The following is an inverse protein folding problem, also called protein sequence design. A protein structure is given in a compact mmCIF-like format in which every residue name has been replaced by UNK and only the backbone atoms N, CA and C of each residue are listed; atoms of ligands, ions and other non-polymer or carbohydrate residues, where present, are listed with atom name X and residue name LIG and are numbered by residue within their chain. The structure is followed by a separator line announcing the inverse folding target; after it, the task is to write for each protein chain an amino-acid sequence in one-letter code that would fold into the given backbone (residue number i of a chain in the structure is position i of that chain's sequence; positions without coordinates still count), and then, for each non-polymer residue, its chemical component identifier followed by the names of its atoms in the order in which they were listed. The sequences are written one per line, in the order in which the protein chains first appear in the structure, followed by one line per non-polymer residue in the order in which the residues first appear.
data_IF_326734536592
#
_entry.id   IF_326734536592
#
_cell.length_a   1.000
_cell.length_b   1.000
_cell.length_c   1.000
_cell.angle_alpha   90.00
_cell.angle_beta   90.00
_cell.angle_gamma   90.00
#
_symmetry.space_group_name_H-M   'P 1'
#
loop_
_entity.id
_entity.type
_entity.pdbx_description
1 polymer ?
#
# COMPACT_ATOMS: atom_id res chain seq x y z
N UNK A 1 4.53 18.30 26.63
CA UNK A 1 4.38 16.51 25.45
C UNK A 1 3.24 16.64 25.35
N UNK A 2 2.62 15.95 23.62
CA UNK A 2 1.27 16.74 23.18
C UNK A 2 0.69 15.00 23.48
N UNK A 3 -0.27 15.27 23.71
CA UNK A 3 -1.49 13.96 23.60
C UNK A 3 -1.97 13.67 22.62
N UNK A 4 -1.64 12.02 22.75
CA UNK A 4 -2.40 11.72 21.08
C UNK A 4 -3.30 10.52 21.81
N UNK A 5 -4.56 11.04 20.85
CA UNK A 5 -5.21 9.53 20.88
C UNK A 5 -5.67 8.83 19.24
N UNK A 6 -5.51 7.48 18.92
CA UNK A 6 -6.08 7.00 18.18
C UNK A 6 -7.43 6.46 18.25
N UNK A 7 -7.72 6.19 16.95
CA UNK A 7 -9.29 5.98 16.83
C UNK A 7 -9.21 5.05 15.34
N UNK A 8 -9.73 4.04 15.93
CA UNK A 8 -10.34 2.91 14.32
C UNK A 8 -11.25 2.14 14.50
N UNK A 9 -11.98 1.68 13.82
CA UNK A 9 -12.75 0.75 13.52
C UNK A 9 -12.47 -0.64 14.75
N UNK A 10 -13.69 -1.01 15.27
CA UNK A 10 -13.20 -2.44 16.26
C UNK A 10 -12.48 -3.63 15.08
N UNK A 11 -12.22 -3.72 13.91
CA UNK A 11 -11.89 -5.31 13.54
C UNK A 11 -10.31 -4.77 13.55
N UNK A 12 -10.01 -3.31 13.63
CA UNK A 12 -8.77 -3.15 13.21
C UNK A 12 -8.30 -2.84 14.54
N UNK A 13 -8.54 -2.64 15.77
CA UNK A 13 -8.68 -2.14 17.46
C UNK A 13 -7.52 -3.46 17.70
N UNK A 14 -7.77 -4.66 17.70
CA UNK A 14 -6.30 -4.98 18.44
C UNK A 14 -5.19 -5.20 17.84
N UNK A 15 -5.08 -5.21 16.48
CA UNK A 15 -4.05 -4.60 15.51
C UNK A 15 -3.15 -3.35 16.13
N UNK A 16 -4.17 -2.77 15.84
CA UNK A 16 -3.70 -0.86 16.68
C UNK A 16 -3.21 -0.50 18.09
N UNK A 17 -3.88 -1.47 18.93
CA UNK A 17 -3.22 -1.58 19.96
C UNK A 17 -1.52 -2.34 20.56
N UNK A 18 -1.67 -3.25 19.38
CA UNK A 18 -0.46 -4.17 19.29
C UNK A 18 0.57 -2.99 18.71
N UNK A 19 0.21 -2.14 17.49
CA UNK A 19 1.45 -1.28 17.27
C UNK A 19 1.65 -0.62 18.14
N UNK A 20 0.32 0.54 19.34
CA UNK A 20 0.78 1.44 19.63
C UNK A 20 1.45 0.77 20.70
N UNK A 21 1.45 -0.16 21.11
CA UNK A 21 2.47 -0.44 22.45
C UNK A 21 3.83 -0.73 22.52
N UNK A 22 3.66 -0.65 21.09
CA UNK A 22 5.55 -0.89 20.64
C UNK A 22 6.26 0.67 20.22
N UNK A 23 5.59 1.63 19.99
CA UNK A 23 6.13 2.99 20.77
C UNK A 23 5.81 3.51 22.02
N UNK A 24 4.98 4.11 22.18
CA UNK A 24 3.79 4.20 23.43
C UNK A 24 2.76 3.75 23.98
N UNK A 25 3.01 3.04 24.95
CA UNK A 25 2.02 1.98 25.69
C UNK A 25 0.66 2.95 26.22
N UNK A 26 1.15 4.41 26.27
CA UNK A 26 -0.19 5.47 27.03
C UNK A 26 -1.16 5.71 26.09
N UNK A 27 -0.81 6.00 24.61
CA UNK A 27 -1.24 6.33 23.88
C UNK A 27 -2.68 5.34 23.64
N UNK A 28 -4.30 5.73 23.73
CA UNK A 28 -5.30 5.77 24.07
C UNK A 28 -5.60 5.07 22.56
N UNK A 29 -5.97 3.43 22.39
CA UNK A 29 -7.10 3.53 21.22
C UNK A 29 -8.55 3.25 21.17
N UNK A 30 -9.02 3.84 20.70
CA UNK A 30 -10.97 4.33 20.83
C UNK A 30 -11.63 3.62 19.45
N UNK A 31 -12.20 3.17 20.16
CA UNK A 31 -13.17 2.23 18.44
C UNK A 31 -14.17 2.94 18.06
N UNK A 32 -14.18 3.62 17.08
CA UNK A 32 -15.20 4.46 16.54
C UNK A 32 -16.21 3.50 15.57
N UNK A 33 -17.91 3.74 15.71
CA UNK A 33 -18.36 3.32 14.74
C UNK A 33 -18.61 3.95 13.25
N UNK A 34 -18.55 3.10 12.61
CA UNK A 34 -18.21 3.60 10.90
C UNK A 34 -18.81 2.06 10.05
N UNK A 35 -19.08 2.86 9.09
CA UNK A 35 -19.66 1.78 8.03
C UNK A 35 -18.97 1.71 6.92
N UNK A 36 -18.54 0.72 6.00
CA UNK A 36 -17.94 0.83 4.56
C UNK A 36 -18.88 0.77 3.34
N UNK A 37 -19.39 2.02 3.33
CA UNK A 37 -19.96 1.89 2.37
C UNK A 37 -19.42 1.17 0.78
N UNK A 38 -20.04 0.32 0.29
CA UNK A 38 -19.90 -0.31 -0.96
C UNK A 38 -19.95 -0.09 -1.96
N UNK A 39 -19.34 0.39 -3.09
CA UNK A 39 -19.29 0.78 -4.59
C UNK A 39 -18.64 0.01 -5.71
N UNK A 40 -19.50 -0.58 -6.64
CA UNK A 40 -19.24 -1.27 -7.73
C UNK A 40 -18.14 -0.26 -8.81
N UNK A 41 -17.55 -0.29 -9.44
CA UNK A 41 -16.93 0.72 -10.69
C UNK A 41 -17.77 0.28 -12.24
N UNK A 42 -18.32 -1.02 -12.36
CA UNK A 42 -19.10 -1.41 -13.37
C UNK A 42 -20.43 -1.28 -13.28
N UNK A 43 -20.97 -0.51 -12.11
CA UNK A 43 -22.29 -0.05 -11.75
C UNK A 43 -22.43 1.11 -12.02
N UNK A 44 -23.61 1.29 -12.49
CA UNK A 44 -24.15 3.08 -12.28
C UNK A 44 -25.07 3.37 -10.72
N UNK A 45 -24.88 4.31 -11.05
CA UNK A 45 -25.74 4.66 -9.34
C UNK A 45 -27.29 4.35 -9.21
N UNK A 46 -27.92 4.45 -10.46
CA UNK A 46 -28.95 3.71 -10.28
C UNK A 46 -29.08 2.12 -10.11
N UNK A 47 -28.02 1.42 -11.18
CA UNK A 47 -28.25 -0.02 -10.51
C UNK A 47 -27.67 -0.51 -9.16
N UNK A 48 -27.28 0.07 -8.45
CA UNK A 48 -26.95 0.24 -7.20
C UNK A 48 -27.87 0.31 -6.59
N UNK A 49 -28.63 1.20 -6.77
CA UNK A 49 -29.97 1.19 -5.94
C UNK A 49 -30.94 -0.04 -6.54
N UNK A 50 -30.95 -0.76 -7.57
CA UNK A 50 -31.49 -1.61 -8.30
C UNK A 50 -31.46 -3.35 -7.30
N UNK A 51 -29.91 -3.16 -6.64
CA UNK A 51 -29.41 -4.59 -6.49
C UNK A 51 -29.88 -4.91 -4.69
N UNK A 52 -30.55 -5.35 -4.22
CA UNK A 52 -30.77 -5.14 -2.67
C UNK A 52 -29.53 -6.00 -1.94
N UNK A 53 -28.93 -6.56 -2.75
CA UNK A 53 -27.39 -7.20 -1.88
C UNK A 53 -26.15 -5.71 -1.87
N UNK A 54 -26.39 -4.89 -2.39
CA UNK A 54 -26.05 -3.77 -1.99
C UNK A 54 -26.50 -2.97 -1.34
N UNK A 55 -27.80 -2.63 -1.50
CA UNK A 55 -28.50 -1.39 -0.80
C UNK A 55 -28.73 -1.58 0.77
N UNK A 56 -28.95 -2.84 1.04
CA UNK A 56 -29.61 -3.46 2.47
C UNK A 56 -27.91 -3.38 3.48
N UNK A 57 -27.28 -3.54 3.04
CA UNK A 57 -25.59 -3.41 3.69
C UNK A 57 -25.40 -1.52 3.89
N UNK A 58 -25.44 -1.19 2.62
CA UNK A 58 -25.55 0.37 2.63
C UNK A 58 -26.03 0.73 3.81
N UNK A 59 -27.39 0.76 3.37
CA UNK A 59 -27.91 1.16 4.63
C UNK A 59 -27.73 0.91 6.07
N UNK A 60 -27.61 0.17 6.27
CA UNK A 60 -26.54 -0.60 7.54
C UNK A 60 -25.40 0.37 7.64
N UNK A 61 -24.66 0.47 6.33
CA UNK A 61 -23.36 1.05 6.96
C UNK A 61 -23.55 2.78 6.85
N UNK A 62 -24.87 3.32 6.41
CA UNK A 62 -24.67 4.76 6.44
C UNK A 62 -25.76 4.82 7.96
N UNK A 63 -26.75 4.12 8.42
CA UNK A 63 -26.66 3.96 9.80
C UNK A 63 -25.24 4.02 10.76
N UNK A 64 -24.76 3.24 10.91
CA UNK A 64 -22.91 3.19 11.12
C UNK A 64 -21.98 4.28 11.16
N UNK A 65 -22.18 4.89 9.86
CA UNK A 65 -21.80 6.70 10.20
C UNK A 65 -22.21 7.35 10.95
N UNK A 66 -23.41 7.60 10.90
CA UNK A 66 -24.73 7.82 11.68
C UNK A 66 -24.50 8.12 13.11
N UNK A 67 -24.31 6.88 13.81
CA UNK A 67 -24.22 6.65 14.75
C UNK A 67 -22.48 6.82 15.27
N UNK A 68 -21.54 6.52 14.36
CA UNK A 68 -20.05 6.95 14.32
C UNK A 68 -19.81 8.49 14.61
N UNK A 69 -20.94 9.21 13.69
CA UNK A 69 -21.21 10.96 14.02
C UNK A 69 -20.69 11.23 15.29
N UNK A 70 -22.21 10.72 15.81
CA UNK A 70 -22.72 11.57 17.25
C UNK A 70 -21.86 10.69 18.11
N UNK A 71 -21.26 9.76 18.13
CA UNK A 71 -19.96 9.27 18.74
C UNK A 71 -19.18 9.58 18.83
N UNK A 72 -18.39 10.22 17.66
CA UNK A 72 -17.78 11.29 18.01
C UNK A 72 -17.42 12.50 18.03
N UNK A 73 -18.71 13.74 17.99
CA UNK A 73 -19.07 14.32 18.30
C UNK A 73 -18.99 14.47 20.07
N UNK A 74 -19.66 13.53 20.83
CA UNK A 74 -19.51 13.44 22.27
C UNK A 74 -18.17 13.58 22.75
N UNK A 75 -17.24 12.34 21.86
CA UNK A 75 -15.92 12.19 22.54
C UNK A 75 -15.46 13.33 22.07
N UNK A 76 -15.28 14.23 21.12
CA UNK A 76 -14.41 15.48 20.63
C UNK A 76 -14.74 16.86 21.56
N UNK A 77 -16.34 16.54 22.03
CA UNK A 77 -16.43 17.86 22.91
C UNK A 77 -16.40 17.75 24.70
N UNK A 78 -15.76 15.80 24.78
CA UNK A 78 -15.04 15.99 26.07
C UNK A 78 -13.74 16.07 26.27
N UNK A 79 -13.35 14.91 24.65
CA UNK A 79 -11.73 15.84 24.47
C UNK A 79 -11.44 16.40 23.26
N UNK A 80 -11.13 17.83 23.34
CA UNK A 80 -11.11 18.61 22.31
C UNK A 80 -9.63 19.08 21.84
N UNK A 81 -9.22 17.93 20.87
CA UNK A 81 -7.89 18.21 20.57
C UNK A 81 -8.07 19.42 19.13
N UNK A 82 -6.32 19.96 19.26
CA UNK A 82 -5.88 20.80 18.62
C UNK A 82 -6.28 20.92 16.65
N UNK A 83 -5.69 19.58 16.94
CA UNK A 83 -6.02 19.13 15.21
C UNK A 83 -6.15 17.55 15.63
N UNK A 84 -7.17 17.21 14.30
CA UNK A 84 -6.95 15.90 13.79
C UNK A 84 -6.42 15.87 12.51
N UNK A 85 -5.42 14.18 12.54
CA UNK A 85 -5.09 13.96 11.20
C UNK A 85 -5.85 12.81 10.93
N UNK A 86 -6.04 12.45 9.61
CA UNK A 86 -7.04 11.43 8.97
C UNK A 86 -6.21 10.76 7.69
N UNK A 87 -6.47 9.38 8.03
CA UNK A 87 -5.25 8.82 7.12
C UNK A 87 -6.26 8.29 5.67
N UNK A 88 -7.33 8.44 6.05
CA UNK A 88 -8.22 8.24 5.21
C UNK A 88 -8.79 6.94 5.31
N UNK A 89 -10.02 6.27 4.46
CA UNK A 89 -10.79 5.31 4.51
C UNK A 89 -12.07 5.49 6.02
N UNK A 90 -13.03 4.75 5.35
CA UNK A 90 -14.49 5.10 6.15
C UNK A 90 -14.40 5.47 7.54
N UNK A 91 -13.51 4.85 8.49
CA UNK A 91 -13.88 5.28 9.49
C UNK A 91 -13.33 6.98 9.91
N UNK A 92 -12.61 7.59 8.73
CA UNK A 92 -12.35 9.08 9.37
C UNK A 92 -13.38 10.01 8.85
N UNK A 93 -14.64 9.39 8.31
CA UNK A 93 -15.73 10.50 7.70
C UNK A 93 -16.79 11.02 8.80
N UNK A 94 -16.97 9.36 9.60
CA UNK A 94 -18.06 10.19 10.95
C UNK A 94 -17.05 11.62 11.56
N UNK A 95 -16.18 10.85 11.93
CA UNK A 95 -14.77 11.61 12.79
C UNK A 95 -14.36 13.50 11.82
N UNK A 96 -14.15 13.42 10.72
CA UNK A 96 -13.88 14.36 9.54
C UNK A 96 -15.10 15.71 9.75
N UNK A 97 -16.69 14.74 9.92
CA UNK A 97 -17.60 15.79 9.81
C UNK A 97 -18.05 16.18 11.14
N UNK A 98 -17.79 15.56 12.40
CA UNK A 98 -17.77 15.66 14.17
C UNK A 98 -16.63 16.87 13.73
N UNK A 99 -14.93 16.99 13.11
CA UNK A 99 -14.35 18.18 13.52
C UNK A 99 -14.75 19.22 12.95
N UNK A 100 -15.58 19.06 11.94
CA UNK A 100 -16.23 19.86 11.06
C UNK A 100 -17.19 20.87 11.56
N UNK A 101 -18.36 19.99 11.97
CA UNK A 101 -19.48 20.48 13.05
C UNK A 101 -18.77 20.87 14.41
N UNK A 102 -17.50 20.94 15.11
CA UNK A 102 -17.07 21.58 16.52
C UNK A 102 -16.44 22.12 15.83
N UNK A 103 -15.76 22.82 14.35
CA UNK A 103 -14.82 23.97 14.04
C UNK A 103 -13.42 23.60 14.50
N UNK A 104 -13.05 21.98 14.90
CA UNK A 104 -11.84 21.81 14.86
C UNK A 104 -11.07 21.42 13.49
N UNK A 105 -9.76 21.76 13.75
CA UNK A 105 -8.82 22.19 12.42
C UNK A 105 -8.39 20.72 12.27
N UNK A 106 -8.81 19.78 10.58
CA UNK A 106 -7.90 18.81 10.48
C UNK A 106 -7.23 18.65 9.13
N UNK A 107 -6.59 17.44 8.88
CA UNK A 107 -5.67 17.53 7.61
C UNK A 107 -6.40 16.30 7.40
N UNK A 108 -6.32 15.76 5.87
CA UNK A 108 -6.82 14.49 5.67
C UNK A 108 -5.36 14.02 4.99
N UNK A 109 -4.74 12.69 4.50
CA UNK A 109 -3.84 12.29 4.20
C UNK A 109 -4.73 11.32 2.74
N UNK A 110 -4.59 11.59 1.94
CA UNK A 110 -4.36 10.70 0.59
C UNK A 110 -3.25 9.53 0.45
N UNK A 111 -3.31 8.17 0.39
CA UNK A 111 -2.10 7.40 0.19
C UNK A 111 -1.98 6.80 -1.28
N UNK A 112 -3.43 6.42 -2.02
CA UNK A 112 -3.18 6.08 -3.10
C UNK A 112 -3.25 7.20 -4.12
N UNK A 113 -2.93 7.12 -5.15
CA UNK A 113 -2.73 8.04 -6.27
C UNK A 113 -4.04 8.53 -6.99
N UNK A 114 -5.52 8.42 -6.16
CA UNK A 114 -6.27 8.70 -6.82
C UNK A 114 -7.51 9.06 -5.25
N UNK A 115 -7.83 10.37 -5.16
CA UNK A 115 -8.88 10.55 -3.51
C UNK A 115 -9.91 9.31 -3.58
N UNK A 116 -9.76 8.50 -2.17
CA UNK A 116 -10.76 8.30 -1.78
C UNK A 116 -11.64 9.28 -1.32
N UNK A 117 -13.38 8.59 -1.41
CA UNK A 117 -14.59 8.92 -1.33
C UNK A 117 -14.58 9.76 0.23
N UNK A 118 -13.90 9.15 1.05
CA UNK A 118 -14.18 10.17 2.47
C UNK A 118 -13.21 11.42 2.37
N UNK A 119 -11.91 11.31 1.76
CA UNK A 119 -11.48 12.25 1.32
C UNK A 119 -11.92 13.56 0.36
N UNK A 120 -12.35 13.09 -0.47
CA UNK A 120 -13.19 13.75 -1.41
C UNK A 120 -14.09 14.69 -0.88
N UNK A 121 -15.23 14.04 0.38
CA UNK A 121 -15.84 14.58 0.79
C UNK A 121 -15.60 15.61 2.34
N UNK A 122 -14.29 15.14 2.23
CA UNK A 122 -13.78 15.88 3.74
C UNK A 122 -12.82 17.34 3.10
N UNK A 123 -11.91 17.08 1.47
CA UNK A 123 -11.15 18.16 1.39
C UNK A 123 -11.40 19.54 1.22
N UNK A 124 -12.76 19.69 1.00
CA UNK A 124 -12.83 21.34 0.73
C UNK A 124 -12.85 22.26 2.43
N UNK A 125 -12.83 21.38 3.25
CA UNK A 125 -13.19 21.70 4.40
C UNK A 125 -11.65 21.61 5.28
N UNK A 126 -11.08 20.82 4.61
CA UNK A 126 -9.25 20.55 5.48
C UNK A 126 -8.68 21.91 5.38
N UNK A 127 -7.88 21.72 6.71
CA UNK A 127 -6.56 22.73 6.65
C UNK A 127 -5.52 22.89 5.64
N UNK A 128 -5.03 21.54 6.03
CA UNK A 128 -4.12 21.17 4.36
C UNK A 128 -4.68 19.30 4.51
N UNK A 129 -3.98 19.13 3.08
CA UNK A 129 -4.35 17.87 2.19
C UNK A 129 -2.86 17.66 1.99
N UNK A 130 -2.68 16.31 3.22
CA UNK A 130 -1.06 15.53 2.32
C UNK A 130 -1.47 14.66 1.22
N UNK A 131 -0.59 14.51 0.42
CA UNK A 131 -0.47 13.03 -1.04
C UNK A 131 0.58 12.22 -0.61
N UNK A 132 -0.01 10.78 -0.76
CA UNK A 132 1.47 10.32 -1.18
C UNK A 132 1.60 9.81 -2.59
N UNK A 133 1.02 10.55 -3.70
CA UNK A 133 1.37 10.66 -5.08
C UNK A 133 1.43 12.01 -5.20
N UNK A 134 2.28 12.33 -6.62
CA UNK A 134 2.52 14.06 -6.97
C UNK A 134 1.12 14.26 -7.01
N UNK A 135 1.24 16.09 -7.03
CA UNK A 135 -0.24 16.78 -6.97
C UNK A 135 -0.97 16.70 -7.79
N UNK A 136 -0.78 16.79 -9.24
CA UNK A 136 -1.13 16.54 -10.40
C UNK A 136 -2.11 15.64 -10.84
N UNK A 137 -1.71 14.21 -9.99
CA UNK A 137 -3.03 13.14 -9.91
C UNK A 137 -4.31 13.64 -8.75
N UNK A 138 -4.12 14.30 -8.34
CA UNK A 138 -5.10 14.68 -7.33
C UNK A 138 -6.44 16.46 -8.03
N UNK A 139 -7.37 16.15 -7.98
CA UNK A 139 -8.43 17.20 -7.99
C UNK A 139 -8.44 18.10 -6.72
N UNK A 140 -7.36 18.40 -6.04
CA UNK A 140 -7.70 19.18 -5.18
C UNK A 140 -7.00 20.97 -5.27
N UNK A 141 -7.55 21.19 -4.17
CA UNK A 141 -7.05 22.43 -4.07
C UNK A 141 -5.34 22.73 -3.74
N UNK A 142 -4.56 23.04 -4.69
CA UNK A 142 -3.09 23.02 -4.91
C UNK A 142 -2.32 24.13 -3.58
N UNK A 143 -2.80 24.81 -3.01
CA UNK A 143 -2.77 26.02 -2.38
C UNK A 143 -2.97 25.02 -0.99
N UNK A 144 -3.21 24.67 -0.54
CA UNK A 144 -3.21 23.94 0.98
C UNK A 144 -2.80 22.25 0.53
N UNK A 145 -2.39 22.15 -0.48
CA UNK A 145 -2.26 20.45 -0.64
C UNK A 145 -0.21 19.60 -1.05
N UNK A 146 -0.16 19.19 -0.20
CA UNK A 146 1.48 18.87 0.40
C UNK A 146 1.55 17.50 -0.67
N UNK A 147 2.66 17.17 -1.26
CA UNK A 147 3.30 15.95 -1.58
C UNK A 147 4.12 15.42 -0.26
N UNK A 148 3.65 14.87 0.49
CA UNK A 148 4.44 14.36 1.41
C UNK A 148 4.93 12.80 1.26
N UNK A 149 4.53 12.16 0.69
CA UNK A 149 4.65 10.72 0.22
C UNK A 149 3.63 9.96 1.68
N UNK A 150 4.10 8.81 1.49
CA UNK A 150 3.97 7.63 2.48
C UNK A 150 4.52 7.90 3.58
N UNK A 151 4.95 7.59 4.55
CA UNK A 151 5.75 7.06 5.80
C UNK A 151 5.98 5.70 5.71
N UNK A 152 6.92 5.11 5.15
CA UNK A 152 7.70 3.72 5.66
C UNK A 152 8.79 3.76 6.58
N UNK A 153 9.03 2.72 6.54
CA UNK A 153 9.84 1.98 8.02
C UNK A 153 11.48 2.71 7.51
N UNK A 154 11.94 3.99 8.67
CA UNK A 154 13.42 3.58 8.23
C UNK A 154 14.38 3.00 7.75
N UNK A 155 14.21 1.56 7.65
CA UNK A 155 15.08 0.48 7.38
C UNK A 155 14.84 0.25 5.53
N UNK A 156 14.12 1.10 5.43
CA UNK A 156 13.66 1.11 3.36
C UNK A 156 15.19 2.10 2.85
N UNK A 157 15.93 1.77 2.65
CA UNK A 157 17.51 2.71 2.45
C UNK A 157 18.07 2.17 1.61
N UNK A 158 18.54 2.72 0.48
CA UNK A 158 19.57 1.84 -0.83
C UNK A 158 20.37 1.22 -0.23
N UNK A 159 20.62 0.02 -0.66
CA UNK A 159 21.70 -0.82 -0.15
C UNK A 159 23.42 -0.86 -1.08
N UNK A 160 24.61 -1.16 -0.38
CA UNK A 160 25.67 -0.73 -0.91
C UNK A 160 25.47 -2.60 -1.44
N UNK A 161 26.70 -2.74 -2.19
CA UNK A 161 26.54 -4.09 -3.08
C UNK A 161 26.85 -5.37 -2.45
N UNK A 162 27.90 -4.70 -1.00
CA UNK A 162 28.10 -6.05 -0.38
C UNK A 162 27.42 -6.39 0.21
N UNK A 163 26.17 -5.47 0.92
CA UNK A 163 25.21 -5.87 1.60
C UNK A 163 24.05 -6.72 0.62
N UNK A 164 23.79 -6.22 -0.34
CA UNK A 164 22.93 -7.03 -1.53
C UNK A 164 23.69 -8.60 -1.07
N UNK A 165 24.81 -8.74 -1.80
CA UNK A 165 25.79 -10.37 -2.01
C UNK A 165 25.02 -11.15 -0.17
N UNK A 166 25.39 -10.14 1.08
CA UNK A 166 25.25 -11.07 2.20
C UNK A 166 23.66 -11.09 2.62
N UNK A 167 23.02 -10.41 1.85
CA UNK A 167 21.35 -10.73 1.73
C UNK A 167 21.09 -12.19 1.09
N UNK A 168 21.37 -12.46 0.20
CA UNK A 168 21.26 -12.96 -1.25
C UNK A 168 21.97 -14.57 -0.12
N UNK A 169 23.22 -14.44 0.44
CA UNK A 169 23.77 -15.81 1.02
C UNK A 169 23.16 -16.08 2.47
N UNK A 170 22.26 -14.76 2.86
CA UNK A 170 21.48 -15.15 4.52
C UNK A 170 20.85 -16.05 3.84
N UNK A 171 19.69 -16.02 2.51
CA UNK A 171 18.57 -16.37 2.10
C UNK A 171 18.89 -17.82 1.45
N UNK A 172 20.04 -17.95 1.53
CA UNK A 172 20.78 -19.42 0.55
C UNK A 172 20.70 -19.28 -0.67
N UNK A 173 21.00 -18.58 -1.42
CA UNK A 173 20.80 -18.05 -2.81
C UNK A 173 22.48 -17.40 -3.25
N UNK A 174 22.79 -18.00 -4.26
CA UNK A 174 24.24 -17.90 -5.16
C UNK A 174 23.82 -16.06 -5.53
N UNK A 175 24.91 -15.19 -4.85
CA UNK A 175 25.25 -13.92 -5.07
C UNK A 175 25.40 -13.31 -6.18
N UNK A 176 26.20 -14.52 -7.49
CA UNK A 176 26.32 -14.33 -8.38
C UNK A 176 25.02 -14.33 -9.38
N UNK A 177 24.38 -14.97 -9.26
CA UNK A 177 22.77 -15.04 -9.83
C UNK A 177 21.65 -13.92 -9.63
N UNK A 178 21.16 -13.26 -10.74
CA UNK A 178 20.22 -12.63 -10.61
C UNK A 178 18.85 -12.98 -9.42
N UNK A 179 18.45 -12.16 -8.90
CA UNK A 179 17.56 -12.18 -7.78
C UNK A 179 15.98 -11.99 -7.97
N UNK A 180 15.44 -12.79 -7.71
CA UNK A 180 13.89 -12.14 -8.05
C UNK A 180 12.99 -12.48 -6.94
N UNK A 181 12.58 -11.28 -6.07
CA UNK A 181 11.32 -11.13 -5.29
C UNK A 181 10.18 -10.87 -5.79
N UNK A 182 9.58 -12.01 -5.31
CA UNK A 182 7.71 -11.76 -5.31
C UNK A 182 7.26 -11.66 -4.51
N UNK A 183 6.23 -10.71 -4.21
CA UNK A 183 5.36 -10.67 -3.33
C UNK A 183 3.75 -9.84 -3.75
N UNK A 184 2.72 -10.44 -3.60
CA UNK A 184 1.35 -10.34 -3.02
C UNK A 184 0.69 -9.26 -2.00
N UNK A 185 2.02 -9.10 -0.81
CA UNK A 185 1.41 -8.39 0.69
C UNK A 185 1.19 -9.31 1.03
N UNK A 186 0.80 -8.68 2.68
CA UNK A 186 0.81 -9.72 3.72
C UNK A 186 -0.48 -10.70 3.53
N UNK A 187 -1.77 -10.30 2.67
CA UNK A 187 -2.64 -11.47 2.29
C UNK A 187 -2.13 -12.72 1.04
N UNK A 188 -1.16 -11.85 0.63
CA UNK A 188 -0.87 -12.82 -0.88
C UNK A 188 -1.50 -12.36 -2.27
N UNK A 189 -1.38 -13.29 -3.28
CA UNK A 189 -1.74 -12.53 -4.35
C UNK A 189 -1.70 -14.41 -5.32
N UNK A 190 -2.81 -14.64 -5.50
CA UNK A 190 -2.92 -16.29 -5.54
C UNK A 190 -2.50 -16.38 -7.22
N UNK A 191 -3.23 -14.98 -8.02
CA UNK A 191 -2.81 -15.02 -9.37
C UNK A 191 -1.44 -14.78 -9.93
N UNK A 192 -0.83 -13.85 -8.88
CA UNK A 192 0.62 -13.56 -8.71
C UNK A 192 1.56 -15.15 -8.43
N UNK A 193 1.14 -15.75 -7.63
CA UNK A 193 1.52 -17.08 -7.18
C UNK A 193 1.36 -18.41 -8.31
N UNK A 194 0.21 -18.42 -8.74
CA UNK A 194 0.19 -19.27 -9.83
C UNK A 194 0.49 -19.34 -10.94
N UNK A 195 1.02 -17.77 -11.53
CA UNK A 195 1.55 -17.65 -12.39
C UNK A 195 3.39 -18.00 -12.37
N UNK A 196 3.49 -17.27 -11.15
CA UNK A 196 4.93 -17.72 -10.71
C UNK A 196 5.69 -19.32 -11.06
N UNK A 197 4.24 -20.00 -9.99
CA UNK A 197 4.33 -21.70 -10.22
C UNK A 197 4.37 -22.22 -12.09
N UNK A 198 3.71 -21.92 -13.13
CA UNK A 198 3.47 -22.15 -13.82
C UNK A 198 5.09 -21.64 -14.70
N UNK A 199 5.52 -20.88 -14.55
CA UNK A 199 7.16 -20.38 -14.79
C UNK A 199 7.94 -20.50 -13.90
N UNK A 200 7.98 -21.40 -12.76
CA UNK A 200 8.93 -21.53 -11.89
C UNK A 200 10.34 -22.30 -12.44
N UNK A 201 10.12 -23.33 -13.92
CA UNK A 201 11.16 -24.12 -14.86
C UNK A 201 12.00 -22.85 -15.38
N UNK A 202 11.53 -22.49 -16.38
CA UNK A 202 12.53 -21.10 -16.90
C UNK A 202 12.51 -19.70 -16.30
N UNK A 203 11.91 -19.88 -15.27
CA UNK A 203 12.55 -18.60 -14.32
C UNK A 203 13.76 -19.17 -13.26
N UNK A 204 14.30 -20.60 -12.88
CA UNK A 204 14.88 -20.99 -12.41
C UNK A 204 16.41 -20.76 -13.22
N UNK A 205 15.92 -20.82 -14.76
CA UNK A 205 16.85 -20.86 -15.35
C UNK A 205 17.76 -19.61 -16.09
N UNK A 206 17.06 -18.59 -15.46
CA UNK A 206 17.46 -16.88 -15.58
C UNK A 206 17.78 -16.74 -14.28
N UNK A 207 17.21 -17.02 -13.01
CA UNK A 207 17.11 -16.12 -11.60
C UNK A 207 16.95 -17.26 -10.90
N UNK A 208 17.50 -16.99 -9.32
CA UNK A 208 17.22 -17.09 -8.31
C UNK A 208 15.78 -16.77 -7.72
N UNK A 209 14.80 -17.56 -7.15
CA UNK A 209 13.42 -16.84 -7.17
C UNK A 209 12.95 -16.91 -5.74
N UNK A 210 12.46 -15.87 -4.38
CA UNK A 210 11.78 -16.22 -3.58
C UNK A 210 10.75 -15.62 -4.20
N UNK A 211 9.78 -16.32 -3.04
CA UNK A 211 8.31 -16.20 -3.75
C UNK A 211 7.25 -15.91 -2.35
N UNK A 212 7.33 -14.58 -1.82
CA UNK A 212 6.42 -14.47 -0.90
C UNK A 212 4.68 -15.02 -0.77
N UNK A 213 4.40 -15.73 -0.45
CA UNK A 213 3.12 -15.95 -0.94
C UNK A 213 1.73 -15.66 -0.33
N UNK A 214 2.15 -15.04 1.23
CA UNK A 214 1.07 -14.58 1.90
C UNK A 214 0.46 -15.60 2.68
N UNK A 215 0.18 -14.92 4.13
CA UNK A 215 -0.10 -16.53 5.18
C UNK A 215 -1.39 -17.39 4.84
N UNK A 216 -2.24 -16.55 3.96
CA UNK A 216 -3.76 -17.46 3.46
C UNK A 216 -3.19 -18.65 2.25
N UNK A 217 -1.98 -18.24 1.57
CA UNK A 217 -1.80 -19.53 0.66
C UNK A 217 -0.58 -20.17 0.01
N UNK A 218 0.39 -20.17 1.86
CA UNK A 218 1.33 -20.74 1.73
C UNK A 218 1.20 -22.28 1.85
N UNK A 219 0.46 -22.63 2.44
CA UNK A 219 -0.17 -24.47 2.47
C UNK A 219 -0.20 -24.66 0.91
N UNK A 220 -1.09 -24.10 0.41
CA UNK A 220 -1.93 -24.84 -1.09
C UNK A 220 -0.40 -24.51 -2.38
N UNK A 221 0.52 -23.38 -1.90
CA UNK A 221 1.36 -23.38 -2.87
C UNK A 221 2.69 -24.19 -2.49
N UNK A 222 2.79 -24.54 -0.99
CA UNK A 222 3.70 -25.62 -0.45
C UNK A 222 3.50 -26.90 -1.30
N UNK A 223 2.56 -27.41 -0.72
CA UNK A 223 1.47 -28.79 -1.52
C UNK A 223 2.20 -28.83 -3.22
N UNK A 224 1.82 -27.70 -3.96
CA UNK A 224 1.98 -27.91 -5.42
C UNK A 224 3.53 -27.45 -5.96
N UNK A 225 4.63 -27.34 -4.77
CA UNK A 225 6.02 -26.74 -5.21
C UNK A 225 7.06 -28.07 -4.48
N UNK A 226 6.89 -28.36 -3.67
CA UNK A 226 7.39 -29.38 -3.09
C UNK A 226 8.56 -28.64 -2.00
N UNK A 227 9.76 -29.40 -1.30
CA UNK A 227 10.80 -28.46 -0.88
C UNK A 227 11.39 -26.98 -1.96
N UNK A 228 12.28 -26.57 -1.01
CA UNK A 228 12.57 -25.48 -1.68
C UNK A 228 14.05 -25.56 -2.28
N UNK A 229 14.67 -25.63 -3.23
CA UNK A 229 15.89 -25.99 -3.73
C UNK A 229 16.83 -24.54 -3.86
N UNK A 230 17.63 -24.62 -4.58
CA UNK A 230 19.33 -23.68 -4.12
C UNK A 230 18.41 -22.26 -5.24
N UNK A 231 17.52 -22.37 -6.40
CA UNK A 231 17.07 -21.35 -6.97
C UNK A 231 15.64 -21.28 -6.89
N UNK A 232 15.00 -22.15 -5.73
CA UNK A 232 13.64 -21.58 -5.65
C UNK A 232 13.43 -21.43 -4.20
N UNK A 233 12.70 -20.64 -3.67
CA UNK A 233 12.42 -20.61 -2.05
C UNK A 233 11.05 -20.27 -1.57
N UNK A 234 10.09 -20.74 -0.73
CA UNK A 234 9.20 -19.77 -0.41
C UNK A 234 8.43 -20.04 1.01
N UNK A 235 8.36 -18.49 0.88
CA UNK A 235 8.25 -17.97 2.58
C UNK A 235 6.54 -17.85 2.25
N UNK A 236 5.99 -17.86 3.83
CA UNK A 236 4.32 -17.28 4.12
C UNK A 236 4.37 -16.02 4.13
N UNK A 237 5.34 -15.21 4.83
CA UNK A 237 5.74 -13.63 5.24
C UNK A 237 6.75 -13.29 6.17
N UNK A 238 7.06 -12.38 5.96
CA UNK A 238 8.44 -11.46 6.07
C UNK A 238 8.67 -11.07 7.27
N UNK A 239 8.22 -10.68 8.81
CA UNK A 239 7.91 -9.63 9.29
C UNK A 239 9.47 -9.26 9.80
N UNK A 240 10.59 -9.33 9.74
CA UNK A 240 11.56 -7.86 9.96
C UNK A 240 12.30 -8.16 8.31
N UNK A 241 13.51 -7.33 7.93
CA UNK A 241 14.31 -7.75 7.22
C UNK A 241 13.74 -7.61 5.57
N UNK A 242 12.94 -7.35 5.16
CA UNK A 242 11.76 -7.09 4.42
C UNK A 242 12.54 -5.88 3.21
N UNK A 243 13.17 -4.88 3.65
CA UNK A 243 13.74 -3.59 3.38
C UNK A 243 15.12 -4.24 2.40
N UNK A 244 16.09 -5.03 3.62
CA UNK A 244 17.20 -6.19 2.67
C UNK A 244 16.43 -6.44 1.59
N UNK A 245 16.05 -7.36 1.94
CA UNK A 245 15.45 -8.20 0.92
C UNK A 245 15.24 -7.73 -0.12
N UNK A 246 14.13 -6.60 -0.19
CA UNK A 246 13.79 -5.95 -1.28
C UNK A 246 14.96 -5.01 -2.22
N UNK A 247 15.83 -4.66 -1.20
CA UNK A 247 16.99 -3.95 -1.97
C UNK A 247 17.93 -4.70 -2.49
N UNK A 248 18.43 -5.80 -2.25
CA UNK A 248 18.70 -6.89 -2.68
C UNK A 248 18.60 -7.53 -4.34
N UNK A 249 17.34 -7.35 -4.30
CA UNK A 249 16.71 -8.05 -5.61
C UNK A 249 16.85 -7.44 -6.86
N UNK A 250 17.49 -8.34 -7.96
CA UNK A 250 17.39 -7.48 -9.19
C UNK A 250 16.07 -7.06 -10.10
N UNK A 251 15.08 -7.91 -9.23
CA UNK A 251 13.93 -7.71 -9.95
C UNK A 251 13.02 -8.09 -8.57
N UNK A 252 11.48 -6.75 -8.45
CA UNK A 252 10.74 -7.48 -7.41
C UNK A 252 8.97 -6.95 -8.20
N UNK A 253 8.84 -8.32 -8.34
CA UNK A 253 7.11 -8.05 -8.87
C UNK A 253 6.57 -8.25 -7.58
N UNK A 254 5.65 -7.16 -7.71
CA UNK A 254 4.87 -7.01 -6.52
C UNK A 254 3.49 -6.44 -6.85
N UNK A 255 2.61 -6.54 -6.13
CA UNK A 255 1.37 -5.77 -6.20
C UNK A 255 1.19 -3.97 -6.46
N UNK A 256 0.45 -3.47 -6.72
CA UNK A 256 0.96 -2.07 -7.01
C UNK A 256 -0.07 -1.28 -5.74
N UNK A 257 0.23 -1.39 -4.20
CA UNK A 257 -0.17 -0.68 -2.81
C UNK A 257 0.46 0.10 -3.25
N UNK A 258 0.43 1.37 -2.90
CA UNK A 258 0.66 3.00 -2.39
C UNK A 258 1.75 2.68 -1.56
N UNK A 259 1.24 2.08 -0.17
CA UNK A 259 2.50 2.01 0.59
C UNK A 259 4.11 0.88 -0.13
N UNK A 260 3.73 0.21 -0.38
CA UNK A 260 5.01 -1.37 -1.00
C UNK A 260 5.54 -0.17 -2.26
N UNK A 261 4.97 0.44 -3.31
CA UNK A 261 5.43 1.03 -3.88
C UNK A 261 6.67 1.79 -3.66
N UNK A 262 6.11 2.65 -2.26
CA UNK A 262 7.13 3.93 -1.84
C UNK A 262 8.61 2.89 -1.18
N UNK A 263 7.84 1.96 -0.59
CA UNK A 263 8.87 0.82 -0.03
C UNK A 263 9.50 0.57 -1.00
N UNK A 264 9.45 -0.15 -2.08
CA UNK A 264 10.48 -0.06 -3.71
C UNK A 264 11.07 1.41 -3.71
N UNK A 265 10.24 2.26 -4.18
CA UNK A 265 10.82 3.32 -4.54
C UNK A 265 12.17 3.49 -3.83
N UNK A 266 12.15 3.51 -2.17
CA UNK A 266 13.07 3.90 -1.25
C UNK A 266 14.33 3.03 -1.34
N UNK A 267 14.05 1.44 -1.49
CA UNK A 267 15.21 0.76 -1.63
C UNK A 267 15.77 0.90 -3.20
N UNK A 268 14.93 1.87 -3.94
CA UNK A 268 15.60 1.80 -5.17
C UNK A 268 15.56 0.49 -6.40
N UNK A 269 14.55 -0.88 -5.59
CA UNK A 269 14.25 -1.93 -6.36
C UNK A 269 13.55 -2.34 -8.11
N UNK A 270 14.38 -2.29 -8.89
CA UNK A 270 13.63 -2.25 -10.34
C UNK A 270 12.47 -3.15 -10.20
N UNK A 271 11.05 -2.90 -10.74
CA UNK A 271 9.92 -3.28 -10.43
C UNK A 271 9.20 -3.26 -11.51
N UNK A 272 8.45 -5.10 -11.53
CA UNK A 272 7.43 -5.44 -12.25
C UNK A 272 6.22 -5.11 -11.16
N UNK A 273 5.56 -4.14 -11.28
CA UNK A 273 3.89 -4.01 -10.57
C UNK A 273 2.68 -5.10 -11.42
N UNK A 274 1.78 -5.49 -11.00
CA UNK A 274 0.89 -6.31 -11.42
C UNK A 274 -0.39 -5.76 -10.30
N UNK A 275 -0.80 -4.74 -11.05
CA UNK A 275 -2.23 -4.12 -9.95
C UNK A 275 -3.15 -5.23 -10.59
N UNK A 276 -3.72 -5.40 -9.10
CA UNK A 276 -5.43 -5.74 -9.43
C UNK A 276 -6.09 -4.79 -9.72
N UNK A 277 -7.12 -4.60 -11.11
CA UNK A 277 -8.08 -4.05 -11.31
C UNK A 277 -9.53 -4.65 -10.84
N UNK A 278 -9.60 -5.68 -10.41
CA UNK A 278 -10.73 -6.20 -9.58
C UNK A 278 -10.78 -5.06 -8.13
N UNK A 279 -10.35 -5.20 -7.72
CA UNK A 279 -9.99 -4.31 -6.23
C UNK A 279 -10.59 -2.71 -6.50
N UNK A 280 -10.98 -2.59 -5.18
CA UNK A 280 -11.72 -1.22 -4.58
C UNK A 280 -11.26 0.24 -5.91
N UNK A 281 -11.99 0.36 -6.55
CA UNK A 281 -12.43 1.61 -7.40
C UNK A 281 -10.69 1.46 -8.18
N UNK A 282 -10.42 0.08 -8.91
CA UNK A 282 -9.13 0.29 -9.44
C UNK A 282 -7.79 1.06 -8.86
N UNK A 283 -7.95 1.46 -7.41
CA UNK A 283 -6.87 2.60 -7.16
C UNK A 283 -5.32 1.58 -7.70
N UNK A 284 -5.61 0.54 -7.32
CA UNK A 284 -3.43 0.01 -8.18
C UNK A 284 -3.45 0.02 -9.02
N UNK A 285 -4.71 0.00 -10.17
CA UNK A 285 -4.23 0.41 -11.78
C UNK A 285 -3.80 2.18 -11.81
N UNK A 286 -4.09 2.87 -11.18
CA UNK A 286 -4.17 4.53 -10.86
C UNK A 286 -3.27 4.45 -10.14
N UNK A 287 -2.30 4.14 -8.99
CA UNK A 287 -1.18 3.68 -8.73
C UNK A 287 0.16 3.46 -9.91
N UNK A 288 -0.14 2.41 -10.13
CA UNK A 288 1.04 1.73 -11.18
C UNK A 288 1.39 2.67 -12.08
N UNK A 289 0.23 3.48 -12.92
CA UNK A 289 0.41 4.42 -13.74
C UNK A 289 1.16 5.32 -13.68
N UNK A 290 0.92 6.03 -12.78
CA UNK A 290 1.91 7.19 -11.73
C UNK A 290 3.33 6.83 -12.14
N UNK A 291 3.67 5.56 -11.87
CA UNK A 291 4.59 5.36 -12.15
C UNK A 291 5.51 4.56 -12.82
N UNK A 292 4.39 4.10 -13.87
CA UNK A 292 4.93 3.73 -15.36
C UNK A 292 4.62 5.40 -16.71
N UNK A 293 4.36 5.56 -16.20
CA UNK A 293 4.16 6.84 -17.19
C UNK A 293 5.08 7.86 -17.00
N UNK A 294 6.24 7.83 -15.57
CA UNK A 294 7.53 7.98 -15.31
C UNK A 294 8.33 7.05 -16.16
N UNK A 295 8.09 5.84 -16.26
CA UNK A 295 9.10 5.10 -16.58
C UNK A 295 10.13 4.22 -15.76
N UNK A 296 9.35 4.84 -14.47
CA UNK A 296 10.25 3.83 -13.00
C UNK A 296 9.88 2.42 -12.59
N UNK A 297 8.60 1.82 -13.51
CA UNK A 297 8.40 0.72 -13.28
C UNK A 297 8.17 -0.17 -14.65
N UNK A 298 8.02 -0.98 -15.24
CA UNK A 298 7.08 -1.69 -15.96
C UNK A 298 5.68 -2.61 -15.05
N UNK A 299 4.39 -2.53 -15.98
CA UNK A 299 3.25 -2.89 -15.56
C UNK A 299 3.17 -4.61 -16.51
N UNK A 300 2.57 -5.45 -15.64
CA UNK A 300 2.14 -6.60 -15.94
C UNK A 300 0.89 -6.93 -15.76
N UNK A 301 0.11 -6.92 -16.62
CA UNK A 301 -1.82 -6.95 -16.78
C UNK A 301 -2.06 -8.65 -16.17
N UNK A 302 -2.47 -8.39 -15.05
CA UNK A 302 -2.94 -10.05 -14.45
C UNK A 302 -3.99 -10.51 -15.25
N UNK A 303 -4.61 -9.92 -16.12
CA UNK A 303 -5.97 -10.45 -16.74
C UNK A 303 -5.59 -10.90 -18.23
N UNK A 304 -4.37 -10.83 -18.68
CA UNK A 304 -3.49 -10.58 -19.78
C UNK A 304 -2.59 -12.06 -19.54
N UNK A 305 -2.12 -12.33 -18.96
CA UNK A 305 -0.85 -13.00 -18.06
C UNK A 305 -2.03 -14.40 -17.80
N UNK A 306 -2.60 -14.54 -17.51
CA UNK A 306 -3.59 -15.32 -17.01
C UNK A 306 -3.93 -16.58 -18.26
N UNK A 307 -3.60 -15.98 -19.47
CA UNK A 307 -4.40 -16.48 -20.24
C UNK A 307 -2.85 -16.77 -21.78
N UNK A 308 -1.81 -16.00 -20.96
CA UNK A 308 -0.57 -16.11 -21.89
C UNK A 308 0.72 -15.53 -20.70
N UNK A 309 1.10 -16.27 -20.01
CA UNK A 309 2.23 -15.91 -19.28
C UNK A 309 3.83 -15.66 -19.65
N UNK A 310 3.67 -15.71 -20.86
CA UNK A 310 4.72 -15.45 -21.76
C UNK A 310 5.03 -13.90 -21.48
N UNK A 311 3.50 -12.99 -21.62
CA UNK A 311 3.78 -11.52 -21.55
C UNK A 311 4.54 -11.46 -19.82
N UNK A 312 4.49 -12.20 -18.67
CA UNK A 312 5.12 -11.54 -17.87
C UNK A 312 6.65 -12.37 -18.08
N UNK A 313 7.08 -13.12 -18.33
CA UNK A 313 8.09 -13.62 -18.41
C UNK A 313 9.18 -12.63 -19.56
N UNK A 314 8.23 -12.62 -20.85
CA UNK A 314 9.30 -11.23 -21.64
C UNK A 314 9.86 -10.07 -20.62
N UNK A 315 8.46 -9.51 -19.45
CA UNK A 315 9.01 -8.39 -18.71
C UNK A 315 10.21 -8.49 -18.23
N UNK A 316 10.65 -9.52 -17.22
CA UNK A 316 11.62 -10.23 -16.72
C UNK A 316 12.79 -9.86 -17.22
N UNK A 317 12.52 -11.14 -18.90
CA UNK A 317 13.64 -10.86 -19.49
C UNK A 317 14.35 -9.76 -20.04
N UNK A 318 13.89 -8.74 -20.66
CA UNK A 318 13.58 -7.37 -20.54
C UNK A 318 14.85 -6.22 -19.80
N UNK A 319 14.75 -6.80 -18.39
CA UNK A 319 14.95 -5.99 -17.42
C UNK A 319 16.60 -7.13 -16.85
N UNK A 320 16.51 -8.40 -17.34
CA UNK A 320 17.55 -9.39 -17.03
C UNK A 320 18.84 -9.29 -17.77
N UNK A 321 17.96 -9.18 -19.23
CA UNK A 321 19.08 -8.81 -20.12
C UNK A 321 19.61 -7.57 -20.70
N UNK A 322 18.70 -6.85 -20.05
CA UNK A 322 19.35 -5.06 -20.02
C UNK A 322 19.65 -4.17 -19.16
N UNK A 323 20.56 -3.94 -18.56
CA UNK A 323 21.37 -3.42 -17.65
C UNK A 323 21.25 -1.82 -17.43
N UNK A 324 21.08 -1.78 -18.68
CA UNK A 324 21.10 0.50 -18.60
C UNK A 324 19.65 0.03 -18.39
N UNK A 325 18.40 -0.50 -18.60
CA UNK A 325 17.11 -0.41 -18.45
C UNK A 325 16.93 -0.92 -17.15
N UNK A 326 17.35 -1.87 -16.83
CA UNK A 326 17.40 -1.98 -14.49
C UNK A 326 17.78 -0.82 -14.08
N UNK A 327 18.97 -0.29 -14.04
CA UNK A 327 19.85 0.99 -13.64
C UNK A 327 18.75 1.98 -13.80
N UNK A 328 18.16 2.41 -15.37
CA UNK A 328 17.10 3.36 -15.39
C UNK A 328 15.95 3.05 -14.34
N UNK A 329 15.18 2.05 -14.04
CA UNK A 329 13.74 1.59 -13.35
C UNK A 329 14.49 2.07 -12.30
N UNK A 330 15.61 1.59 -11.77
CA UNK A 330 16.32 1.85 -10.24
C UNK A 330 16.23 2.85 -10.34
N UNK A 331 17.19 3.96 -10.75
CA UNK A 331 17.04 5.40 -10.30
C UNK A 331 15.89 6.23 -10.46
N UNK A 332 15.04 6.20 -11.86
CA UNK A 332 13.81 6.47 -11.88
C UNK A 332 12.92 6.14 -10.38
N UNK A 333 12.51 5.09 -9.92
CA UNK A 333 11.74 4.93 -8.96
C UNK A 333 12.22 5.61 -7.85
N UNK A 334 13.69 5.58 -7.62
CA UNK A 334 14.33 6.15 -6.34
C UNK A 334 13.43 7.55 -6.31
N UNK A 335 13.72 8.79 -7.13
CA UNK A 335 13.67 9.60 -7.20
C UNK A 335 12.20 9.80 -6.33
N UNK A 336 11.26 8.61 -6.54
CA UNK A 336 9.66 9.18 -5.39
C UNK A 336 10.11 8.74 -4.09
N UNK A 337 10.83 8.11 -3.88
CA UNK A 337 11.40 7.73 -2.48
C UNK A 337 11.25 9.59 -1.14
N UNK A 338 10.38 9.01 -0.38
CA UNK A 338 10.23 10.44 0.34
C UNK A 338 10.48 9.91 1.82
N UNK A 339 12.13 9.48 1.70
CA UNK A 339 12.62 9.29 3.34
C UNK A 339 11.75 9.96 4.64
N UNK A 340 11.37 11.14 4.14
CA UNK A 340 11.02 11.93 5.52
C UNK A 340 9.96 12.26 5.73
N UNK A 341 9.02 11.58 4.82
CA UNK A 341 7.55 11.64 4.52
C UNK A 341 6.70 11.79 6.53
N UNK A 342 6.94 10.75 7.32
CA UNK A 342 6.78 10.82 8.31
C UNK A 342 6.96 12.57 9.48
N UNK A 343 8.17 13.00 9.21
CA UNK A 343 8.36 13.94 9.60
C UNK A 343 7.72 15.45 9.15
N UNK A 344 7.75 15.51 7.72
CA UNK A 344 6.72 16.82 6.83
C UNK A 344 5.17 16.70 7.35
N UNK A 345 4.92 14.88 7.80
CA UNK A 345 3.48 14.77 7.93
C UNK A 345 2.86 15.55 9.27
N UNK A 346 3.97 14.84 10.30
CA UNK A 346 4.57 15.68 11.44
C UNK A 346 4.08 17.43 11.50
N UNK A 347 4.96 17.68 10.57
CA UNK A 347 5.50 19.65 10.43
C UNK A 347 4.17 19.91 9.88
N UNK A 348 3.37 19.24 8.88
CA UNK A 348 1.97 19.73 8.51
C UNK A 348 1.11 19.93 9.73
N UNK A 349 1.03 19.08 10.44
CA UNK A 349 -0.22 18.52 11.72
C UNK A 349 0.36 20.01 12.59
N UNK A 350 1.26 20.11 13.20
CA UNK A 350 2.12 21.45 14.07
C UNK A 350 2.14 22.76 13.04
N UNK A 351 1.53 23.11 11.80
CA UNK A 351 1.40 23.81 11.35
C UNK A 351 -0.43 24.35 11.44
N UNK A 352 -1.06 23.03 11.71
CA UNK A 352 -2.51 22.90 11.56
C UNK A 352 -3.54 23.85 13.24
N UNK A 353 -2.26 23.50 13.90
CA UNK A 353 -2.34 23.96 15.12
C UNK A 353 -2.34 25.50 15.18
#
# INVERSE_FOLDING_TARGET
MSEVRFWCDKKFAPQAKGIMAKYDSSIPVSVIMAGKLRRYHHLTLWQHLLIPSVVFPNIFDICKVLLGLIQSIIKLIFWRPDVIFLKGGYVCLPVGWAARFLKIPYIIHDSDAHPGLTNRLLASKAKFIATGAPLEYYPYDKTKSYYVGIPVSGDFTLLEEGRKEATKRKYGFNPGKPLIVVTGGGLGAKRINDAILRLRKELKERASILLITGVGQYNDVRHRTGDDDADFKLVNFISSGMAQLLGSADIVIARAGATSILELAAVGAPSILVPNGRLTAGHQLKNAKVYADAGAVLIADEEKFKDDENLLLEKIDAILKNEDLKKNLSQKINQFAKPYAAKETAKLIKKAV
#
